data_IF_265423209773
#
_entry.id   IF_265423209773
#
_cell.length_a   1.000
_cell.length_b   1.000
_cell.length_c   1.000
_cell.angle_alpha   90.00
_cell.angle_beta   90.00
_cell.angle_gamma   90.00
#
_symmetry.space_group_name_H-M   'P 1'
#
loop_
_entity.id
_entity.type
_entity.pdbx_description
1 polymer ?
#
# COMPACT_ATOMS: atom_id res chain seq x y z
N UNK A 1 6.94 -8.61 5.97
CA UNK A 1 5.31 -7.94 4.66
C UNK A 1 4.95 -9.22 5.03
N UNK A 2 3.22 -8.91 4.97
CA UNK A 2 1.97 -9.38 5.03
C UNK A 2 1.29 -9.03 3.59
N UNK A 3 0.45 -10.11 3.07
CA UNK A 3 -0.46 -9.66 1.96
C UNK A 3 -1.63 -10.48 1.75
N UNK A 4 -2.24 -9.31 2.81
CA UNK A 4 -3.79 -9.94 3.03
C UNK A 4 -4.64 -9.82 2.32
N UNK A 5 -5.11 -9.51 1.31
CA UNK A 5 -5.43 -9.69 -0.20
C UNK A 5 -4.84 -11.00 -1.29
N UNK A 6 -3.59 -11.27 -1.08
CA UNK A 6 -3.08 -11.85 -1.59
C UNK A 6 -2.40 -10.66 -3.02
N UNK A 7 -3.13 -11.13 -4.48
CA UNK A 7 -2.80 -10.18 -5.46
C UNK A 7 -4.31 -9.65 -5.74
N UNK A 8 -4.84 -9.62 -4.86
CA UNK A 8 -6.77 -8.76 -5.59
C UNK A 8 -6.67 -7.58 -5.46
N UNK A 9 -6.57 -6.59 -6.72
CA UNK A 9 -6.45 -5.53 -6.56
C UNK A 9 -7.63 -4.94 -7.55
N UNK A 10 -8.35 -3.22 -7.32
CA UNK A 10 -9.08 -2.87 -7.84
C UNK A 10 -8.55 -1.67 -8.96
N UNK A 11 -7.36 -1.53 -9.15
CA UNK A 11 -6.43 -1.85 -10.42
C UNK A 11 -5.76 -1.95 -10.80
N UNK A 12 -5.73 -2.01 -12.03
CA UNK A 12 -4.99 -2.45 -13.22
C UNK A 12 -3.62 -1.62 -13.84
N UNK A 13 -2.95 -1.23 -13.26
CA UNK A 13 -1.74 -0.44 -13.59
C UNK A 13 -0.97 -0.85 -14.29
N UNK A 14 -0.54 -0.55 -15.64
CA UNK A 14 -0.17 -1.20 -16.79
C UNK A 14 1.42 -1.75 -15.99
N UNK A 15 2.06 -1.04 -15.84
CA UNK A 15 3.13 -1.55 -14.90
C UNK A 15 3.16 -2.14 -13.74
N UNK A 16 2.08 -2.78 -13.37
CA UNK A 16 2.01 -3.54 -11.94
C UNK A 16 2.62 -4.89 -12.50
N UNK A 17 4.03 -5.55 -12.02
CA UNK A 17 5.21 -6.44 -11.74
C UNK A 17 3.91 -7.58 -11.26
N UNK A 18 3.00 -7.48 -9.75
CA UNK A 18 2.13 -7.90 -8.99
C UNK A 18 1.65 -8.76 -10.01
N UNK A 19 0.70 -7.99 -11.16
CA UNK A 19 -0.05 -8.68 -12.16
C UNK A 19 0.07 -9.92 -12.92
N UNK A 20 1.39 -9.44 -13.20
CA UNK A 20 2.09 -10.18 -13.95
C UNK A 20 2.44 -11.63 -13.54
N UNK A 21 3.75 -11.55 -12.46
CA UNK A 21 3.62 -12.20 -11.35
C UNK A 21 2.82 -13.07 -10.77
N UNK A 22 1.50 -12.91 -10.60
CA UNK A 22 0.26 -13.48 -10.40
C UNK A 22 -0.20 -14.49 -11.22
N UNK A 23 -0.45 -13.84 -12.70
CA UNK A 23 -0.26 -14.65 -14.18
C UNK A 23 -0.15 -15.81 -14.15
N UNK A 24 1.34 -15.99 -13.65
CA UNK A 24 2.09 -17.17 -14.23
C UNK A 24 2.32 -18.12 -13.00
N UNK A 25 1.32 -17.82 -11.91
CA UNK A 25 1.23 -18.92 -10.96
C UNK A 25 0.15 -20.04 -11.09
N UNK A 26 0.52 -21.15 -10.28
CA UNK A 26 -0.77 -22.17 -10.33
C UNK A 26 -2.13 -21.59 -9.74
N UNK A 27 -1.68 -20.95 -8.65
CA UNK A 27 -3.13 -20.10 -7.83
C UNK A 27 -2.90 -18.93 -8.09
N UNK A 28 -3.40 -18.39 -8.99
CA UNK A 28 -3.21 -16.78 -9.28
C UNK A 28 -4.08 -15.94 -8.17
N UNK A 29 -4.82 -16.36 -7.21
CA UNK A 29 -4.57 -15.86 -5.81
C UNK A 29 -5.91 -16.60 -5.11
N UNK A 30 -5.21 -16.64 -3.64
CA UNK A 30 -5.43 -17.12 -2.62
C UNK A 30 -6.61 -16.52 -1.37
N UNK A 31 -7.29 -15.45 -2.26
CA UNK A 31 -8.00 -15.13 -1.53
C UNK A 31 -7.45 -14.22 -0.28
N UNK A 32 -8.45 -13.91 0.64
CA UNK A 32 -8.07 -12.73 1.98
C UNK A 32 -7.76 -13.63 3.05
N UNK A 33 -6.21 -13.12 3.60
CA UNK A 33 -5.98 -14.33 4.76
C UNK A 33 -6.72 -14.52 6.24
N UNK A 34 -7.18 -15.71 6.43
CA UNK A 34 -7.63 -16.10 7.31
C UNK A 34 -7.26 -16.04 8.79
N UNK A 35 -8.03 -15.68 9.76
CA UNK A 35 -7.77 -15.33 10.78
C UNK A 35 -6.63 -16.37 11.92
N UNK A 36 -6.85 -17.53 11.66
CA UNK A 36 -6.00 -18.68 12.25
C UNK A 36 -4.45 -18.20 11.25
N UNK A 37 -4.33 -18.22 10.06
CA UNK A 37 -2.96 -17.93 9.77
C UNK A 37 -2.49 -16.46 10.25
N UNK A 38 -3.30 -15.53 10.39
CA UNK A 38 -2.86 -14.25 11.14
C UNK A 38 -2.29 -14.60 12.53
N UNK A 39 -3.33 -15.31 13.43
CA UNK A 39 -2.89 -16.01 14.50
C UNK A 39 -1.51 -16.35 14.57
N UNK A 40 -0.86 -17.28 13.92
CA UNK A 40 0.11 -17.93 13.54
C UNK A 40 1.28 -16.93 13.15
N UNK A 41 0.53 -16.31 12.49
CA UNK A 41 1.99 -14.93 12.02
C UNK A 41 2.58 -14.09 12.94
N UNK A 42 1.54 -13.71 13.59
CA UNK A 42 1.25 -12.92 14.34
C UNK A 42 1.90 -13.48 16.28
N UNK A 43 1.68 -14.01 16.16
CA UNK A 43 2.83 -15.19 17.56
C UNK A 43 4.05 -15.38 17.43
N UNK A 44 4.34 -16.00 16.34
CA UNK A 44 5.79 -16.12 15.79
C UNK A 44 6.42 -14.89 15.50
N UNK A 45 5.84 -13.62 14.72
CA UNK A 45 6.66 -12.98 14.84
C UNK A 45 7.05 -12.56 16.68
N UNK A 46 5.94 -12.32 17.25
CA UNK A 46 6.34 -11.53 18.86
C UNK A 46 7.29 -12.68 19.78
N UNK A 47 7.08 -13.86 19.45
CA UNK A 47 8.06 -15.16 20.21
C UNK A 47 9.63 -14.80 19.80
N UNK A 48 9.70 -14.52 18.40
CA UNK A 48 10.96 -14.30 17.67
C UNK A 48 11.29 -13.06 18.01
N UNK A 49 10.73 -11.93 18.10
CA UNK A 49 11.65 -10.43 18.59
C UNK A 49 11.60 -10.29 20.15
N UNK A 50 11.01 -11.59 20.85
CA UNK A 50 11.00 -11.26 22.57
C UNK A 50 11.00 -10.43 23.59
N UNK A 51 10.13 -9.44 22.95
CA UNK A 51 9.89 -8.06 23.89
C UNK A 51 10.93 -7.32 23.09
N UNK A 52 11.28 -7.53 21.90
CA UNK A 52 12.08 -6.06 21.18
C UNK A 52 11.09 -5.31 20.28
N UNK A 53 11.34 -5.11 18.89
CA UNK A 53 10.24 -3.99 17.76
C UNK A 53 9.76 -4.90 16.86
N UNK A 54 8.66 -4.94 17.05
CA UNK A 54 8.26 -5.81 15.52
C UNK A 54 7.14 -4.88 14.50
N UNK A 55 7.88 -5.00 13.65
CA UNK A 55 7.02 -4.31 12.19
C UNK A 55 6.11 -4.89 11.67
N UNK A 56 4.92 -4.89 11.29
CA UNK A 56 3.98 -5.59 10.74
C UNK A 56 3.39 -4.38 9.25
N UNK A 57 4.15 -4.74 7.95
CA UNK A 57 4.15 -4.08 7.00
C UNK A 57 3.28 -4.84 6.13
N UNK A 58 2.37 -4.01 5.63
CA UNK A 58 1.41 -4.54 4.67
C UNK A 58 1.16 -4.25 3.23
N UNK A 59 1.28 -4.91 2.09
CA UNK A 59 1.39 -4.98 0.53
C UNK A 59 0.56 -5.86 -0.22
N UNK A 60 0.84 -6.15 -1.15
CA UNK A 60 0.32 -7.08 -2.29
C UNK A 60 -0.20 -6.34 -3.43
N UNK A 61 -1.18 -7.21 -3.88
CA UNK A 61 -2.63 -6.34 -4.71
C UNK A 61 -3.09 -5.11 -3.68
N UNK A 62 -4.06 -5.12 -3.70
CA UNK A 62 -4.56 -3.64 -3.03
C UNK A 62 -5.00 -4.53 -1.24
N UNK A 63 -4.11 -4.03 -0.31
CA UNK A 63 -4.34 -4.82 0.79
C UNK A 63 -5.52 -4.34 1.74
N UNK A 64 -6.21 -2.99 1.46
CA UNK A 64 -7.69 -2.67 1.74
C UNK A 64 -8.72 -3.29 1.31
N UNK A 65 -8.59 -4.53 0.55
CA UNK A 65 -9.71 -5.26 -0.02
C UNK A 65 -9.84 -6.40 0.92
N UNK A 66 -9.19 -6.81 1.86
CA UNK A 66 -9.34 -7.47 2.92
C UNK A 66 -10.69 -7.06 3.99
N UNK A 67 -10.77 -5.51 3.55
CA UNK A 67 -11.57 -4.84 4.69
C UNK A 67 -11.24 -4.35 6.23
N UNK A 68 -11.81 -3.30 6.46
CA UNK A 68 -11.26 -2.44 7.74
C UNK A 68 -11.35 -3.72 8.81
N UNK A 69 -12.57 -4.39 8.72
CA UNK A 69 -12.29 -5.29 10.10
C UNK A 69 -11.57 -6.43 10.27
N UNK A 70 -10.78 -6.66 8.66
CA UNK A 70 -9.75 -7.22 9.06
C UNK A 70 -8.74 -6.81 9.75
N UNK A 71 -8.44 -5.50 9.62
CA UNK A 71 -7.59 -5.20 10.14
C UNK A 71 -7.74 -4.34 11.66
N UNK A 72 -8.48 -4.32 12.06
CA UNK A 72 -8.87 -3.95 13.64
C UNK A 72 -9.10 -5.28 14.17
N UNK A 73 -9.14 -6.50 13.17
CA UNK A 73 -8.87 -7.70 14.05
C UNK A 73 -7.91 -7.97 14.17
N UNK A 74 -6.80 -8.00 13.89
CA UNK A 74 -5.36 -7.80 13.31
C UNK A 74 -4.80 -7.21 14.31
N UNK A 75 -5.15 -5.83 14.58
CA UNK A 75 -4.60 -4.99 15.37
C UNK A 75 -4.72 -5.47 17.22
N UNK A 76 -5.82 -5.65 17.16
CA UNK A 76 -6.49 -6.71 18.71
C UNK A 76 -5.91 -7.72 18.95
N UNK A 77 -5.28 -8.45 18.04
CA UNK A 77 -5.13 -10.05 18.07
C UNK A 77 -3.30 -9.31 18.19
N UNK A 78 -2.70 -8.64 17.98
CA UNK A 78 -1.77 -8.47 18.10
C UNK A 78 -1.31 -7.28 19.91
N UNK A 79 -2.38 -6.59 20.20
CA UNK A 79 -2.24 -6.19 21.43
C UNK A 79 -2.68 -7.22 22.52
N UNK A 80 -3.29 -8.50 21.86
CA UNK A 80 -3.70 -9.77 22.89
C UNK A 80 -2.70 -10.30 23.18
N UNK A 81 -1.34 -10.92 22.17
CA UNK A 81 -0.77 -11.41 22.12
C UNK A 81 0.46 -10.81 22.50
N UNK A 82 0.55 -9.65 22.53
CA UNK A 82 2.14 -8.89 22.91
C UNK A 82 2.45 -8.60 23.94
N UNK A 83 2.14 -10.26 24.99
CA UNK A 83 2.99 -10.03 26.14
C UNK A 83 3.79 -9.57 27.09
N UNK A 84 4.65 -9.50 25.93
CA UNK A 84 6.19 -9.51 26.37
C UNK A 84 6.33 -7.47 26.66
N UNK A 85 5.19 -6.92 25.56
CA UNK A 85 5.73 -5.33 25.59
C UNK A 85 6.30 -4.75 24.24
N UNK A 86 6.40 -5.51 23.47
CA UNK A 86 7.69 -5.54 21.94
C UNK A 86 7.09 -4.22 21.60
N UNK A 87 7.84 -3.69 21.55
CA UNK A 87 6.94 -2.24 20.52
C UNK A 87 6.75 -2.25 19.12
N UNK A 88 5.11 -2.10 18.70
CA UNK A 88 4.81 -2.50 17.36
C UNK A 88 4.53 -1.75 16.59
N UNK A 89 4.82 -1.53 14.86
CA UNK A 89 4.86 -0.44 14.06
C UNK A 89 3.87 -1.36 13.27
N UNK A 90 3.15 -0.09 12.96
CA UNK A 90 2.18 -0.66 11.03
C UNK A 90 2.33 0.20 10.28
N UNK A 91 2.38 -0.38 8.98
CA UNK A 91 2.44 0.08 7.56
C UNK A 91 2.25 -0.49 6.40
N UNK A 92 1.57 0.04 5.84
CA UNK A 92 0.95 -0.34 4.68
C UNK A 92 0.94 0.51 3.50
N UNK A 93 0.93 -0.42 2.34
CA UNK A 93 1.30 0.34 0.59
C UNK A 93 -0.19 0.34 0.32
N UNK A 94 -0.83 1.26 -0.07
CA UNK A 94 -2.47 1.14 -1.03
C UNK A 94 -2.39 2.03 -2.23
N UNK A 95 -3.23 1.96 -2.84
CA UNK A 95 -3.57 2.84 -3.85
C UNK A 95 -4.47 3.83 -4.02
N UNK A 96 -4.89 3.77 -2.48
CA UNK A 96 -5.89 5.00 -1.84
C UNK A 96 -6.94 4.70 -2.15
N UNK A 97 -7.71 3.87 -3.23
CA UNK A 97 -9.16 4.18 -3.60
C UNK A 97 -10.31 3.83 -2.75
N UNK A 98 -9.92 3.16 -1.44
CA UNK A 98 -10.72 2.80 -0.52
C UNK A 98 -10.56 3.53 0.85
N UNK A 99 -9.44 4.41 0.66
CA UNK A 99 -9.65 5.10 1.94
C UNK A 99 -10.63 6.23 2.33
N UNK A 100 -11.65 6.18 3.07
CA UNK A 100 -12.54 7.32 3.66
C UNK A 100 -12.44 7.86 5.10
N UNK A 101 -13.20 8.62 6.11
CA UNK A 101 -12.92 8.92 6.92
C UNK A 101 -12.83 7.50 7.86
N UNK A 102 -13.37 6.42 8.08
CA UNK A 102 -13.31 5.38 8.45
C UNK A 102 -12.09 4.60 8.84
N UNK A 103 -10.91 4.50 7.21
CA UNK A 103 -10.10 4.40 7.09
C UNK A 103 -9.01 5.27 7.49
N UNK A 104 -9.08 6.35 7.47
CA UNK A 104 -8.35 7.26 7.97
C UNK A 104 -8.29 7.40 9.95
N UNK A 105 -9.11 7.28 10.34
CA UNK A 105 -9.55 7.33 11.90
C UNK A 105 -8.36 6.30 12.26
N UNK A 106 -9.16 4.79 11.70
CA UNK A 106 -8.48 4.22 12.43
C UNK A 106 -6.86 3.65 12.25
N UNK A 107 -6.46 4.36 10.86
CA UNK A 107 -5.23 4.31 10.45
C UNK A 107 -4.20 5.76 11.47
N UNK A 108 -4.66 6.63 11.72
CA UNK A 108 -4.33 7.84 13.02
C UNK A 108 -4.20 6.25 14.15
N UNK A 109 -5.80 6.06 14.92
CA UNK A 109 -5.53 5.79 16.25
C UNK A 109 -4.62 4.32 16.56
N UNK A 110 -4.32 3.56 15.25
CA UNK A 110 -3.29 2.94 15.18
C UNK A 110 -2.24 2.93 14.72
N UNK A 111 -2.01 4.27 14.47
CA UNK A 111 -0.59 5.18 14.57
C UNK A 111 0.51 4.13 13.42
N UNK A 112 -0.34 3.98 12.29
CA UNK A 112 0.32 3.46 10.72
C UNK A 112 0.61 4.00 10.14
N UNK A 113 1.90 4.00 9.61
CA UNK A 113 2.58 4.44 8.64
C UNK A 113 2.23 4.27 7.28
N UNK A 114 1.13 4.98 5.89
CA UNK A 114 0.91 4.61 5.26
C UNK A 114 1.74 5.43 3.83
N UNK A 115 1.80 4.38 2.96
CA UNK A 115 2.66 4.35 1.90
C UNK A 115 1.48 4.73 0.65
N UNK A 116 1.19 5.39 0.19
CA UNK A 116 -0.14 6.37 -0.78
C UNK A 116 0.85 6.01 -1.69
N UNK A 117 0.41 5.13 -3.06
CA UNK A 117 0.79 5.27 -4.53
C UNK A 117 0.15 6.75 -5.46
N UNK A 118 0.86 6.86 -5.88
CA UNK A 118 0.80 8.25 -6.70
C UNK A 118 1.84 8.73 -7.29
N UNK A 119 1.95 8.40 -8.44
CA UNK A 119 2.83 9.22 -9.74
C UNK A 119 3.21 10.39 -10.32
N UNK A 120 2.18 11.24 -9.75
CA UNK A 120 3.24 12.44 -9.46
C UNK A 120 1.31 13.48 -10.28
N UNK A 121 1.21 14.28 -11.22
CA UNK A 121 0.24 15.11 -11.29
C UNK A 121 -0.63 13.96 -12.43
N UNK A 122 -1.70 14.40 -13.18
CA UNK A 122 -2.63 13.78 -13.66
C UNK A 122 -2.14 13.07 -14.74
N UNK A 123 -1.30 13.36 -15.55
CA UNK A 123 -0.45 12.60 -16.65
C UNK A 123 0.65 11.79 -16.17
N UNK A 124 0.99 11.96 -15.23
CA UNK A 124 2.08 11.23 -14.68
C UNK A 124 1.25 9.98 -14.38
N UNK A 125 0.43 10.03 -13.31
CA UNK A 125 -0.69 9.07 -13.12
C UNK A 125 -1.23 7.98 -13.97
N UNK A 126 -0.92 8.31 -15.45
CA UNK A 126 -2.24 8.08 -16.65
C UNK A 126 -2.23 6.61 -16.34
N UNK A 127 -1.01 5.72 -16.23
CA UNK A 127 -0.36 4.29 -16.04
C UNK A 127 -1.43 3.72 -15.32
N UNK A 128 -2.32 4.10 -14.05
CA UNK A 128 -2.64 4.07 -12.51
C UNK A 128 -4.60 4.08 -12.89
N UNK A 129 -4.63 2.81 -13.67
CA UNK A 129 -5.76 2.74 -14.21
C UNK A 129 -6.55 1.53 -13.62
N UNK A 130 -8.16 1.63 -13.99
CA UNK A 130 -8.58 0.61 -13.66
C UNK A 130 -8.79 -0.41 -14.53
N UNK A 131 -10.01 -1.35 -13.98
CA UNK A 131 -10.23 -2.46 -14.97
C UNK A 131 -10.48 -2.04 -16.22
N UNK A 132 -11.45 -0.60 -16.36
CA UNK A 132 -12.01 -0.13 -17.74
C UNK A 132 -10.77 1.20 -18.22
N UNK A 133 -9.92 0.80 -17.66
CA UNK A 133 -8.61 1.89 -18.22
C UNK A 133 -8.63 3.29 -17.74
N UNK A 134 -9.74 3.73 -17.04
CA UNK A 134 -10.21 5.09 -16.39
C UNK A 134 -9.08 5.39 -15.04
N UNK A 135 -8.03 6.05 -15.60
CA UNK A 135 -7.35 6.98 -14.51
C UNK A 135 -8.22 7.10 -13.28
N UNK A 136 -7.72 6.97 -12.41
CA UNK A 136 -8.20 7.19 -10.78
C UNK A 136 -7.48 8.41 -10.26
N UNK A 137 -7.01 9.22 -10.35
CA UNK A 137 -5.93 10.37 -10.22
C UNK A 137 -6.62 11.31 -8.70
N UNK A 138 -8.23 11.65 -9.12
CA UNK A 138 -8.99 12.52 -8.51
C UNK A 138 -9.39 11.52 -7.15
N UNK A 139 -9.27 10.44 -7.05
CA UNK A 139 -9.71 9.35 -6.47
C UNK A 139 -8.13 9.24 -4.77
N UNK A 140 -7.38 9.15 -5.61
CA UNK A 140 -6.23 9.63 -5.08
C UNK A 140 -5.77 10.08 -4.32
N UNK A 141 -5.98 11.28 -5.04
CA UNK A 141 -5.61 13.12 -4.27
C UNK A 141 -6.28 13.05 -2.73
N UNK A 142 -7.83 12.68 -3.42
CA UNK A 142 -8.86 12.52 -2.42
C UNK A 142 -8.62 12.04 -1.23
N UNK A 143 -8.11 10.82 -1.56
CA UNK A 143 -7.58 9.41 -0.42
C UNK A 143 -5.84 11.03 0.82
N UNK A 144 -5.57 11.75 -0.31
CA UNK A 144 -4.34 11.81 0.36
C UNK A 144 -4.68 12.96 1.32
N UNK A 145 -5.79 13.96 0.79
CA UNK A 145 -6.58 14.79 1.68
C UNK A 145 -7.06 13.66 2.92
N UNK A 146 -7.97 13.11 2.85
CA UNK A 146 -8.49 12.31 3.72
C UNK A 146 -6.94 12.15 4.92
N UNK A 147 -6.11 11.51 4.19
CA UNK A 147 -5.05 11.52 5.60
C UNK A 147 -4.61 12.74 6.07
N UNK A 148 -4.33 13.45 5.44
CA UNK A 148 -3.84 14.88 5.72
C UNK A 148 -5.08 15.23 6.96
N UNK A 149 -6.15 15.02 6.89
CA UNK A 149 -7.41 16.42 7.79
C UNK A 149 -7.06 15.20 9.02
N UNK A 150 -7.17 13.97 8.61
CA UNK A 150 -6.90 13.04 10.07
C UNK A 150 -5.63 12.93 10.94
N UNK A 151 -4.55 13.91 10.33
CA UNK A 151 -3.29 13.66 10.90
C UNK A 151 -2.48 12.54 10.45
N UNK A 152 -2.96 11.70 9.64
CA UNK A 152 -2.39 10.39 9.46
C UNK A 152 -0.38 10.10 9.12
N UNK A 153 0.43 9.53 9.43
CA UNK A 153 1.43 9.73 8.71
C UNK A 153 1.65 9.11 7.69
N UNK A 154 1.95 9.34 6.36
CA UNK A 154 1.84 9.31 5.28
C UNK A 154 3.01 9.58 4.40
N UNK A 155 3.79 8.66 3.44
CA UNK A 155 4.52 9.26 2.39
C UNK A 155 3.96 8.83 0.74
N UNK A 156 4.37 9.56 0.06
CA UNK A 156 3.43 9.42 -1.85
C UNK A 156 5.02 8.44 -1.87
N UNK A 157 4.55 7.00 -2.47
CA UNK A 157 5.24 6.45 -3.61
C UNK A 157 5.04 6.51 -4.48
N UNK A 158 6.19 7.11 -5.29
CA UNK A 158 5.84 6.84 -6.97
C UNK A 158 6.96 5.60 -8.03
N UNK A 159 6.47 5.42 -9.10
CA UNK A 159 7.18 4.66 -9.56
C UNK A 159 7.79 5.44 -10.99
N UNK A 160 9.23 5.52 -11.10
CA UNK A 160 9.77 6.06 -11.85
C UNK A 160 9.64 5.41 -13.02
N UNK A 161 9.04 5.50 -13.86
CA UNK A 161 8.75 4.99 -15.31
C UNK A 161 9.46 6.05 -16.02
N UNK A 162 10.29 5.28 -17.38
CA UNK A 162 10.39 6.13 -18.56
C UNK A 162 9.78 7.85 -18.68
N UNK A 163 8.94 8.07 -18.89
CA UNK A 163 7.87 9.48 -19.11
C UNK A 163 8.13 10.11 -17.34
N UNK A 164 8.07 9.90 -16.40
CA UNK A 164 8.15 10.01 -14.90
C UNK A 164 9.75 10.54 -15.24
N UNK A 165 10.86 9.85 -15.29
CA UNK A 165 12.50 10.60 -15.08
C UNK A 165 12.40 11.54 -16.00
N UNK A 166 12.08 11.41 -17.25
CA UNK A 166 12.00 12.75 -18.29
C UNK A 166 11.11 14.01 -17.54
N UNK A 167 10.20 13.69 -17.09
CA UNK A 167 8.99 14.78 -16.53
C UNK A 167 9.68 15.15 -14.83
N UNK A 168 10.65 14.68 -14.17
CA UNK A 168 10.89 14.77 -12.62
C UNK A 168 10.73 16.34 -12.02
N UNK A 169 11.10 17.45 -12.82
CA UNK A 169 11.06 18.35 -12.25
C UNK A 169 9.77 18.75 -11.87
N UNK A 170 8.90 18.33 -13.11
CA UNK A 170 7.46 19.09 -13.15
C UNK A 170 6.42 17.83 -11.70
N UNK A 171 6.92 16.83 -11.55
CA UNK A 171 6.54 16.44 -10.74
C UNK A 171 6.48 16.47 -9.50
N UNK A 172 7.93 16.42 -9.10
CA UNK A 172 8.45 17.16 -7.71
C UNK A 172 7.61 18.54 -7.32
N UNK A 173 7.74 19.09 -8.30
CA UNK A 173 7.04 20.75 -8.64
C UNK A 173 5.71 20.59 -8.16
N UNK A 174 4.95 19.78 -8.44
CA UNK A 174 3.40 18.94 -8.21
C UNK A 174 3.28 19.01 -6.84
N UNK A 175 4.49 17.86 -6.23
CA UNK A 175 4.15 17.58 -4.97
C UNK A 175 4.90 18.64 -3.80
N UNK A 176 5.87 19.49 -4.23
CA UNK A 176 5.61 20.36 -3.88
C UNK A 176 4.41 21.37 -3.67
N UNK A 177 3.58 21.86 -4.60
CA UNK A 177 2.52 22.32 -4.51
C UNK A 177 1.39 21.93 -3.45
N UNK A 178 1.20 20.65 -3.44
CA UNK A 178 0.36 19.64 -2.81
C UNK A 178 0.90 19.25 -1.41
N UNK A 179 1.71 20.14 -0.65
CA UNK A 179 2.28 20.15 0.29
C UNK A 179 2.79 18.20 1.01
N UNK A 180 2.83 17.61 -0.33
CA UNK A 180 3.61 16.30 0.03
C UNK A 180 5.04 16.29 1.32
N UNK A 181 5.36 16.31 1.98
CA UNK A 181 6.52 16.21 2.90
C UNK A 181 7.50 14.91 2.48
N UNK A 182 7.09 13.72 2.10
CA UNK A 182 7.76 12.47 2.39
C UNK A 182 7.38 12.10 0.84
N UNK A 183 8.40 11.66 0.49
CA UNK A 183 8.76 11.17 -1.56
C UNK A 183 9.45 9.90 -1.24
N UNK A 184 9.24 8.62 -1.90
CA UNK A 184 9.91 7.51 -2.32
C UNK A 184 9.58 7.45 -3.63
N UNK A 185 10.69 7.39 -4.40
CA UNK A 185 10.84 6.92 -5.39
C UNK A 185 11.06 5.74 -6.03
N UNK A 186 10.82 4.82 -6.80
CA UNK A 186 10.71 3.41 -7.11
C UNK A 186 10.89 3.11 -8.27
N UNK A 187 12.13 2.63 -8.79
CA UNK A 187 12.28 2.25 -10.31
C UNK A 187 11.20 1.31 -11.19
N UNK A 188 10.83 1.51 -11.98
CA UNK A 188 10.02 0.30 -12.44
C UNK A 188 10.30 -0.72 -13.20
N UNK A 189 9.97 -1.70 -12.61
CA UNK A 189 10.45 -2.89 -12.67
C UNK A 189 9.76 -3.46 -14.46
N UNK A 190 10.76 -3.98 -14.97
CA UNK A 190 9.90 -4.95 -16.50
C UNK A 190 8.93 -6.16 -16.31
N UNK A 191 8.57 -6.16 -16.79
CA UNK A 191 7.32 -7.46 -16.55
C UNK A 191 8.65 -8.71 -16.84
N UNK A 192 8.49 -10.11 -16.14
CA UNK A 192 9.16 -11.15 -16.32
C UNK A 192 8.94 -11.37 -17.61
N UNK A 193 10.18 -11.39 -18.74
CA UNK A 193 10.46 -12.07 -19.79
C UNK A 193 10.22 -10.89 -20.79
N UNK A 194 9.71 -9.59 -20.33
CA UNK A 194 9.61 -8.18 -21.36
C UNK A 194 10.67 -7.72 -21.22
N UNK A 195 11.07 -7.02 -23.01
CA UNK A 195 12.18 -6.89 -23.43
C UNK A 195 12.00 -4.96 -23.41
N UNK A 196 10.74 -5.00 -23.21
CA UNK A 196 10.38 -3.30 -23.19
C UNK A 196 10.53 -2.47 -22.03
N UNK A 197 10.93 -1.37 -22.51
CA UNK A 197 11.14 -0.12 -21.55
C UNK A 197 9.93 0.07 -21.01
N UNK A 198 10.09 -0.22 -19.18
CA UNK A 198 9.61 0.59 -18.55
C UNK A 198 9.54 2.47 -18.57
#
# INVERSE_FOLDING_TARGET
MIKPASSLCNLRCEYCFYHDVSQIREEHNLGIMSAETSDRLIKSALSFAKGDSVAFAFQGGEPLLAGIDYFKDFAERVKKYNLRGSRIFFSIQTNGLLIDEQWARFFHDEHFLVGLSLDGDMEANRFRVDANGTNRFYKILNAAQMLTMHEVDFNILTVLTGYAAENIDRIYSFFKRKGFKYLQFIPCLRPFGDKSVC
#
